data_IF_661952052800
#
_entry.id   IF_661952052800
#
_cell.length_a   1.000
_cell.length_b   1.000
_cell.length_c   1.000
_cell.angle_alpha   90.00
_cell.angle_beta   90.00
_cell.angle_gamma   90.00
#
_symmetry.space_group_name_H-M   'P 1'
#
loop_
_entity.id
_entity.type
_entity.pdbx_description
1 polymer ?
#
# COMPACT_ATOMS: atom_id res chain seq x y z
N UNK A 1 -2.28 -9.71 -20.04
CA UNK A 1 -2.48 -11.10 -19.60
C UNK A 1 -3.58 -11.08 -18.48
N UNK A 2 -4.31 -11.85 -18.54
CA UNK A 2 -5.04 -11.88 -17.16
C UNK A 2 -4.88 -13.18 -16.09
N UNK A 3 -4.87 -12.79 -15.24
CA UNK A 3 -4.79 -13.97 -13.69
C UNK A 3 -6.03 -14.18 -13.25
N UNK A 4 -5.78 -15.23 -12.35
CA UNK A 4 -6.83 -15.24 -10.78
C UNK A 4 -6.28 -16.29 -10.26
N UNK A 5 -6.68 -15.66 -9.44
CA UNK A 5 -6.31 -16.44 -7.86
C UNK A 5 -7.42 -18.09 -6.90
N UNK A 6 -7.09 -18.74 -7.47
CA UNK A 6 -7.90 -20.06 -6.88
C UNK A 6 -7.37 -20.62 -5.89
N UNK A 7 -7.97 -20.69 -4.57
CA UNK A 7 -7.30 -21.45 -3.14
C UNK A 7 -8.17 -22.02 -3.04
N UNK A 8 -8.13 -23.83 -2.61
CA UNK A 8 -8.85 -24.97 -2.20
C UNK A 8 -8.50 -25.27 -0.91
N UNK A 9 -9.38 -25.07 -0.11
CA UNK A 9 -8.91 -25.13 1.66
C UNK A 9 -10.51 -25.56 2.12
N UNK A 10 -10.02 -27.03 2.85
CA UNK A 10 -11.15 -27.86 3.58
C UNK A 10 -12.56 -28.11 2.65
N UNK A 11 -12.55 -28.53 1.59
CA UNK A 11 -12.92 -28.44 0.40
C UNK A 11 -13.95 -27.54 -0.37
N UNK A 12 -13.78 -26.24 0.48
CA UNK A 12 -13.95 -25.42 -0.07
C UNK A 12 -13.39 -24.55 -1.77
N UNK A 13 -13.79 -23.62 -2.25
CA UNK A 13 -13.24 -23.22 -3.49
C UNK A 13 -13.17 -21.79 -2.73
N UNK A 14 -12.23 -20.91 -3.17
CA UNK A 14 -12.33 -19.76 -3.21
C UNK A 14 -11.41 -19.18 -4.53
N UNK A 15 -11.86 -17.94 -4.74
CA UNK A 15 -11.53 -17.50 -6.53
C UNK A 15 -11.12 -16.36 -6.60
N UNK A 16 -10.47 -15.69 -6.98
CA UNK A 16 -10.39 -13.91 -7.21
C UNK A 16 -11.13 -12.97 -8.21
N UNK A 17 -11.84 -12.22 -8.36
CA UNK A 17 -11.86 -11.33 -9.44
C UNK A 17 -10.97 -11.68 -10.39
N UNK A 18 -10.61 -11.34 -11.87
CA UNK A 18 -9.59 -11.61 -13.17
C UNK A 18 -9.22 -9.81 -12.60
N UNK A 19 -7.88 -10.29 -12.92
CA UNK A 19 -7.36 -8.79 -12.30
C UNK A 19 -5.82 -9.48 -13.84
N UNK A 20 -5.73 -7.83 -13.73
CA UNK A 20 -3.86 -7.78 -14.71
C UNK A 20 -3.68 -6.82 -14.32
N UNK A 21 -2.04 -7.29 -14.93
CA UNK A 21 -1.04 -6.70 -14.36
C UNK A 21 -1.03 -5.13 -14.51
N UNK A 22 -0.66 -4.45 -13.27
CA UNK A 22 -0.95 -2.83 -13.00
C UNK A 22 0.68 -2.58 -13.79
N UNK A 23 0.68 -1.45 -13.94
CA UNK A 23 2.07 -0.46 -14.16
C UNK A 23 2.03 0.06 -13.00
N UNK A 24 3.80 0.17 -12.57
CA UNK A 24 4.07 1.05 -11.63
C UNK A 24 5.35 1.78 -12.02
N UNK A 25 6.16 2.67 -11.66
CA UNK A 25 6.94 3.90 -11.55
C UNK A 25 7.93 3.16 -10.93
N UNK A 26 9.59 3.46 -11.11
CA UNK A 26 10.29 3.16 -10.33
C UNK A 26 10.10 4.75 -8.79
N UNK A 27 10.60 4.20 -7.61
CA UNK A 27 11.20 5.32 -6.82
C UNK A 27 12.63 5.98 -7.05
N UNK A 28 12.62 7.12 -7.44
CA UNK A 28 13.70 8.08 -8.36
C UNK A 28 14.66 7.95 -6.89
N UNK A 29 14.70 8.72 -5.50
CA UNK A 29 15.20 8.77 -4.46
C UNK A 29 14.23 8.31 -3.07
N UNK A 30 15.71 8.20 -2.45
CA UNK A 30 15.55 8.19 -0.50
C UNK A 30 16.50 8.47 -0.09
N UNK A 31 16.28 9.67 0.58
CA UNK A 31 17.14 10.30 1.55
C UNK A 31 16.96 10.18 2.73
N UNK A 32 17.63 10.62 3.93
CA UNK A 32 17.44 10.71 5.18
C UNK A 32 17.22 12.26 5.40
N UNK A 33 15.86 12.37 6.29
CA UNK A 33 15.72 14.06 6.50
C UNK A 33 16.26 14.40 7.94
N UNK A 34 16.08 15.60 7.95
CA UNK A 34 16.11 16.06 9.72
C UNK A 34 15.09 16.69 10.22
N UNK A 35 13.60 16.12 9.91
CA UNK A 35 12.49 16.52 10.62
C UNK A 35 12.43 15.59 11.16
N UNK A 36 11.71 15.99 12.74
CA UNK A 36 10.70 15.33 13.65
C UNK A 36 9.51 15.08 13.80
N UNK A 37 8.72 14.51 14.37
CA UNK A 37 7.44 14.93 14.49
C UNK A 37 7.15 15.10 16.26
N UNK A 38 6.36 14.47 16.93
CA UNK A 38 6.09 14.61 18.30
C UNK A 38 6.98 14.35 19.01
N UNK A 39 7.84 13.18 18.94
CA UNK A 39 8.65 12.99 20.13
C UNK A 39 9.81 13.25 19.75
N UNK A 40 10.12 13.60 18.95
CA UNK A 40 11.40 14.07 18.23
C UNK A 40 13.04 13.33 17.97
N UNK A 41 12.27 12.03 18.08
CA UNK A 41 13.68 10.50 17.69
C UNK A 41 13.38 9.82 16.61
N UNK A 42 12.01 10.24 16.08
CA UNK A 42 11.71 9.90 14.85
C UNK A 42 12.82 10.21 13.63
N UNK A 43 12.54 9.05 13.22
CA UNK A 43 13.53 8.79 11.55
C UNK A 43 12.96 9.48 10.28
N UNK A 44 13.53 10.59 10.09
CA UNK A 44 12.56 10.93 8.47
C UNK A 44 13.02 10.09 7.52
N UNK A 45 12.11 9.35 6.49
CA UNK A 45 12.59 9.05 5.39
C UNK A 45 11.89 9.79 4.04
N UNK A 46 12.71 10.48 3.27
CA UNK A 46 12.36 11.28 2.10
C UNK A 46 12.12 10.32 0.99
N UNK A 47 10.79 10.21 0.56
CA UNK A 47 10.67 9.24 -0.51
C UNK A 47 10.39 10.10 -1.84
N UNK A 48 11.02 10.11 -3.42
CA UNK A 48 10.58 10.73 -4.46
C UNK A 48 10.65 9.82 -5.81
N UNK A 49 9.13 9.90 -6.27
CA UNK A 49 8.86 8.88 -7.57
C UNK A 49 8.52 10.15 -8.15
N UNK A 50 8.17 9.93 -9.61
CA UNK A 50 7.97 10.57 -10.57
C UNK A 50 6.80 9.97 -11.36
N UNK A 51 5.81 10.17 -11.43
CA UNK A 51 4.25 10.21 -12.40
C UNK A 51 4.01 9.34 -13.87
N UNK A 52 4.00 8.53 -13.93
CA UNK A 52 3.57 9.04 -15.67
C UNK A 52 2.62 9.70 -15.94
N UNK A 53 2.69 11.05 -16.77
CA UNK A 53 1.31 11.87 -17.02
C UNK A 53 0.98 11.31 -18.27
N UNK A 54 1.25 10.32 -18.95
CA UNK A 54 0.33 9.27 -20.46
C UNK A 54 -1.22 8.72 -19.76
N UNK A 55 -1.07 8.11 -18.43
CA UNK A 55 -2.42 7.76 -17.91
C UNK A 55 -2.81 8.07 -16.38
N UNK A 56 -3.93 7.82 -15.79
CA UNK A 56 -4.12 7.56 -14.65
C UNK A 56 -3.50 7.09 -13.74
N UNK A 57 -3.06 6.98 -12.76
CA UNK A 57 -2.34 5.93 -11.93
C UNK A 57 -2.83 6.15 -10.61
N UNK A 58 -2.53 5.18 -9.54
CA UNK A 58 -2.45 4.70 -8.20
C UNK A 58 -1.56 3.64 -7.94
N UNK A 59 -1.22 4.04 -6.76
CA UNK A 59 0.08 3.45 -6.11
C UNK A 59 -0.24 3.34 -4.80
N UNK A 60 0.34 2.43 -4.28
CA UNK A 60 0.61 2.09 -2.77
C UNK A 60 2.04 1.72 -2.12
N UNK A 61 2.33 2.28 -1.08
CA UNK A 61 3.72 2.84 -0.87
C UNK A 61 3.88 1.51 0.55
N UNK A 62 4.54 0.50 0.43
CA UNK A 62 5.03 -0.19 1.87
C UNK A 62 6.41 0.54 2.35
N UNK A 63 6.08 0.66 4.05
CA UNK A 63 7.10 1.22 4.47
C UNK A 63 7.70 0.49 5.46
N UNK A 64 7.30 -1.12 5.47
CA UNK A 64 7.32 -1.99 6.59
C UNK A 64 6.49 -1.92 7.35
N UNK A 65 6.78 -3.58 8.31
CA UNK A 65 5.86 -3.12 9.90
C UNK A 65 4.26 -3.23 9.87
N UNK A 66 4.07 -3.81 8.75
CA UNK A 66 2.68 -3.07 8.04
C UNK A 66 2.09 -1.78 8.21
N UNK A 67 3.21 -0.21 7.90
CA UNK A 67 2.79 0.79 7.70
C UNK A 67 2.69 0.59 5.75
N UNK A 68 1.71 1.19 5.65
CA UNK A 68 1.14 1.51 4.35
C UNK A 68 1.11 2.96 3.95
N UNK A 69 0.92 3.22 2.90
CA UNK A 69 0.52 4.34 2.10
C UNK A 69 -0.54 4.33 0.69
N UNK A 70 -1.37 4.53 0.77
CA UNK A 70 -2.34 4.55 -0.87
C UNK A 70 -2.28 5.93 -1.16
N UNK A 71 -2.28 6.41 -2.83
CA UNK A 71 -2.36 7.34 -3.01
C UNK A 71 -2.44 7.50 -4.38
N UNK A 72 -3.62 8.54 -5.49
CA UNK A 72 -3.61 8.58 -6.88
C UNK A 72 -2.83 10.00 -7.03
N UNK A 73 -2.77 10.15 -8.56
CA UNK A 73 -1.85 11.19 -9.18
C UNK A 73 -2.67 12.66 -9.59
N UNK A 74 -4.09 12.84 -8.90
CA UNK A 74 -4.92 13.76 -8.99
C UNK A 74 -4.08 15.36 -9.14
N UNK A 75 -3.35 15.01 -8.06
CA UNK A 75 -2.58 16.57 -7.80
C UNK A 75 -0.80 16.45 -8.51
N UNK A 76 -0.78 15.34 -9.11
CA UNK A 76 0.84 15.09 -9.30
C UNK A 76 1.24 14.18 -11.00
N UNK A 77 -0.26 14.29 -11.21
CA UNK A 77 -0.07 13.73 -12.92
C UNK A 77 1.00 13.89 -13.94
N UNK A 78 1.71 13.56 -14.03
CA UNK A 78 2.77 13.63 -15.08
C UNK A 78 4.23 14.38 -14.62
N UNK A 79 4.16 14.55 -12.96
CA UNK A 79 5.22 15.02 -12.19
C UNK A 79 5.86 14.30 -11.32
N UNK A 80 7.08 14.31 -10.09
CA UNK A 80 7.42 14.10 -9.36
C UNK A 80 6.74 14.48 -8.34
N UNK A 81 6.36 13.03 -7.08
CA UNK A 81 5.57 13.70 -5.73
C UNK A 81 6.72 12.97 -4.41
N UNK A 82 6.69 14.09 -3.91
CA UNK A 82 7.84 14.10 -2.73
C UNK A 82 6.80 13.94 -1.23
N UNK A 83 7.28 13.30 -0.64
CA UNK A 83 6.37 13.03 0.50
C UNK A 83 7.67 12.29 1.77
N UNK A 84 7.45 13.17 2.87
CA UNK A 84 7.98 12.52 3.96
C UNK A 84 7.43 11.63 5.20
N UNK A 85 7.77 10.05 5.20
CA UNK A 85 7.57 9.32 6.12
C UNK A 85 8.18 9.03 7.47
N UNK A 86 8.14 9.14 8.57
CA UNK A 86 8.30 9.26 9.92
C UNK A 86 8.32 7.58 10.51
N UNK A 87 9.83 7.00 11.03
CA UNK A 87 9.91 5.54 11.32
C UNK A 87 10.18 5.99 12.80
N UNK A 88 9.28 5.59 14.00
CA UNK A 88 9.81 5.21 15.44
C UNK A 88 10.64 4.45 15.71
N UNK A 89 10.96 3.30 15.21
CA UNK A 89 11.54 2.03 15.70
C UNK A 89 12.73 2.00 14.87
N UNK A 90 13.30 3.00 14.21
CA UNK A 90 14.69 2.42 13.53
C UNK A 90 15.81 3.34 14.06
N UNK A 91 17.00 2.96 14.01
CA UNK A 91 18.09 3.32 14.58
C UNK A 91 18.99 3.34 13.75
N UNK A 92 20.24 4.51 13.84
CA UNK A 92 21.53 4.57 13.03
C UNK A 92 22.61 3.33 12.77
N UNK A 93 22.39 3.04 11.44
CA UNK A 93 22.82 1.41 10.87
C UNK A 93 21.63 0.25 10.67
N UNK A 94 20.25 1.06 10.83
CA UNK A 94 19.79 0.09 10.39
C UNK A 94 18.85 0.10 8.88
N UNK A 95 18.16 -0.28 8.02
CA UNK A 95 18.15 -0.42 6.72
C UNK A 95 16.72 0.00 6.80
N UNK A 96 16.25 1.24 6.07
CA UNK A 96 14.61 0.97 5.94
C UNK A 96 14.87 0.47 4.08
N UNK A 97 13.54 -0.10 3.86
CA UNK A 97 13.27 -0.63 2.79
C UNK A 97 11.73 -0.13 2.54
N UNK A 98 11.57 0.33 1.09
CA UNK A 98 10.41 0.82 0.56
C UNK A 98 10.20 0.35 -0.80
N UNK A 99 9.09 -0.38 -0.58
CA UNK A 99 8.39 -0.86 -2.24
C UNK A 99 7.16 -0.18 -2.45
N UNK A 100 7.38 0.76 -3.43
CA UNK A 100 6.25 1.18 -4.28
C UNK A 100 5.30 -0.24 -5.01
N UNK A 101 3.94 -0.01 -4.87
CA UNK A 101 3.32 -0.94 -6.01
C UNK A 101 2.47 -0.30 -6.87
N UNK A 102 2.31 -0.47 -8.20
CA UNK A 102 1.24 -0.17 -9.07
C UNK A 102 -0.23 -0.26 -8.42
N UNK A 103 -1.44 0.17 -8.41
CA UNK A 103 -2.70 -0.05 -8.11
C UNK A 103 -3.36 -0.14 -9.20
N UNK A 104 -4.93 -0.56 -9.20
CA UNK A 104 -6.05 0.37 -9.93
C UNK A 104 -6.63 0.54 -8.77
N UNK A 105 -8.19 1.09 -9.45
CA UNK A 105 -8.95 2.07 -8.47
C UNK A 105 -9.27 1.29 -7.58
N UNK A 106 -9.81 -0.09 -7.73
CA UNK A 106 -10.51 -0.62 -6.65
C UNK A 106 -9.79 -1.67 -5.90
N UNK A 107 -8.42 -1.57 -6.17
CA UNK A 107 -7.22 -2.04 -5.05
C UNK A 107 -6.80 -0.90 -4.23
N UNK A 108 -6.74 0.52 -5.01
CA UNK A 108 -6.17 1.71 -4.03
C UNK A 108 -7.76 1.75 -2.68
N UNK A 109 -8.86 2.20 -3.51
CA UNK A 109 -9.74 2.11 -2.22
C UNK A 109 -10.08 0.85 -1.59
N UNK A 110 -9.37 -0.22 -1.99
CA UNK A 110 -9.55 -1.52 -0.93
C UNK A 110 -8.36 -1.36 0.53
N UNK A 111 -7.43 -0.81 0.19
CA UNK A 111 -6.00 -0.48 0.73
C UNK A 111 -6.08 0.88 1.68
N UNK A 112 -7.14 2.06 0.96
CA UNK A 112 -7.47 3.15 1.69
C UNK A 112 -8.15 2.22 3.06
N UNK A 113 -9.50 1.70 2.83
CA UNK A 113 -9.95 1.55 3.89
C UNK A 113 -9.32 0.45 4.56
N UNK A 114 -8.06 -0.16 4.32
CA UNK A 114 -7.35 -1.01 5.17
C UNK A 114 -6.37 0.01 6.34
N UNK A 115 -6.04 0.78 5.88
CA UNK A 115 -5.33 1.67 6.19
C UNK A 115 -6.45 2.74 7.56
N UNK A 116 -7.34 3.44 6.76
CA UNK A 116 -7.98 4.03 7.51
C UNK A 116 -8.50 3.17 8.78
N UNK A 117 -8.61 2.22 8.47
CA UNK A 117 -8.97 1.09 9.95
C UNK A 117 -8.00 0.97 10.72
N UNK A 118 -7.10 0.69 10.53
CA UNK A 118 -5.45 0.87 11.35
C UNK A 118 -5.30 2.00 12.46
N UNK A 119 -5.50 3.08 11.52
CA UNK A 119 -4.88 4.28 12.05
C UNK A 119 -6.23 5.11 13.20
N UNK A 120 -7.65 3.81 12.92
CA UNK A 120 -8.35 4.78 14.01
C UNK A 120 -8.39 4.02 15.21
N UNK A 121 -7.54 3.30 15.86
CA UNK A 121 -7.56 2.69 16.79
C UNK A 121 -7.57 3.32 18.17
N UNK A 122 -8.04 4.93 18.10
CA UNK A 122 -8.50 5.91 19.59
C UNK A 122 -9.26 6.71 19.30
N UNK A 123 -10.03 6.91 18.38
CA UNK A 123 -11.04 8.01 18.33
C UNK A 123 -12.49 7.86 18.92
N UNK A 124 -12.98 7.72 19.38
CA UNK A 124 -14.05 7.39 20.31
C UNK A 124 -15.54 8.05 19.43
N UNK A 125 -14.82 9.00 18.53
CA UNK A 125 -16.47 9.01 17.78
C UNK A 125 -16.47 9.03 16.26
N UNK A 126 -15.59 7.71 15.99
CA UNK A 126 -15.45 6.93 14.68
C UNK A 126 -16.81 5.87 14.67
N UNK A 127 -17.16 5.54 13.33
CA UNK A 127 -17.89 4.54 13.51
C UNK A 127 -17.32 3.56 13.98
N UNK A 128 -17.82 1.96 13.89
CA UNK A 128 -17.32 1.04 14.12
C UNK A 128 -17.07 0.47 12.90
N UNK A 129 -15.76 0.07 13.17
CA UNK A 129 -14.75 -0.79 11.52
C UNK A 129 -15.92 -1.94 10.69
N UNK A 130 -16.04 -1.27 9.77
CA UNK A 130 -16.58 -2.09 8.61
C UNK A 130 -15.85 -3.24 8.60
N UNK A 131 -16.48 -4.60 7.94
CA UNK A 131 -15.69 -5.57 7.06
C UNK A 131 -15.64 -5.04 5.85
N UNK A 132 -13.79 -4.73 5.62
CA UNK A 132 -13.56 -4.84 4.27
C UNK A 132 -13.57 -5.32 3.72
N UNK A 133 -14.47 -5.70 2.54
CA UNK A 133 -14.08 -7.03 1.84
C UNK A 133 -13.25 -6.99 0.37
N UNK A 134 -12.34 -7.46 0.10
CA UNK A 134 -11.39 -7.63 -0.83
C UNK A 134 -12.32 -7.96 -2.40
N UNK A 135 -11.60 -8.89 -3.23
CA UNK A 135 -11.59 -9.15 -4.40
C UNK A 135 -12.12 -10.90 -4.72
N UNK A 136 -11.94 -11.39 -3.55
CA UNK A 136 -11.67 -12.94 -3.59
C UNK A 136 -13.17 -13.11 -2.51
N UNK A 137 -13.79 -14.35 -3.18
CA UNK A 137 -15.17 -14.96 -2.59
C UNK A 137 -15.31 -16.41 -3.03
N UNK A 138 -15.90 -17.25 -2.22
CA UNK A 138 -16.20 -18.37 -2.67
C UNK A 138 -17.02 -18.31 -2.91
N UNK A 139 -16.65 -19.61 -3.83
CA UNK A 139 -17.65 -20.15 -4.93
C UNK A 139 -18.41 -21.28 -4.56
N UNK A 140 -18.25 -22.04 -3.32
CA UNK A 140 -18.94 -22.95 -2.83
C UNK A 140 -20.02 -22.61 -1.74
N UNK A 141 -19.54 -22.01 -0.99
CA UNK A 141 -20.16 -21.66 -0.05
C UNK A 141 -20.53 -20.13 -0.05
N UNK A 142 -21.16 -19.34 0.11
CA UNK A 142 -20.90 -17.99 -0.45
C UNK A 142 -21.13 -17.32 1.30
N UNK A 143 -21.73 -17.85 2.54
CA UNK A 143 -22.06 -17.14 3.74
C UNK A 143 -20.39 -17.46 4.36
N UNK A 144 -19.30 -18.21 3.63
CA UNK A 144 -18.40 -18.06 4.21
C UNK A 144 -17.21 -17.63 2.94
N UNK A 145 -17.30 -16.11 3.23
CA UNK A 145 -16.56 -14.98 2.64
C UNK A 145 -15.27 -14.74 3.23
N UNK A 146 -14.02 -15.12 2.13
CA UNK A 146 -12.98 -14.25 2.98
C UNK A 146 -12.83 -12.49 3.08
N UNK A 147 -11.97 -12.51 3.83
CA UNK A 147 -11.36 -10.62 3.94
C UNK A 147 -10.39 -11.06 3.17
N UNK A 148 -9.47 -10.26 1.90
CA UNK A 148 -8.46 -10.29 1.33
C UNK A 148 -8.89 -10.07 -0.15
N UNK A 149 -7.53 -9.23 -0.89
CA UNK A 149 -7.53 -8.39 -1.88
C UNK A 149 -6.31 -9.00 -2.52
N UNK A 150 -6.61 -9.70 -4.24
CA UNK A 150 -5.67 -10.11 -4.99
C UNK A 150 -5.51 -9.23 -5.96
N UNK A 151 -4.49 -9.08 -6.09
CA UNK A 151 -3.69 -7.89 -6.88
C UNK A 151 -2.45 -8.07 -7.64
N UNK A 152 -2.23 -7.92 -9.02
CA UNK A 152 -0.88 -8.14 -9.70
C UNK A 152 -0.18 -6.94 -9.97
N UNK A 153 0.89 -6.42 -9.66
CA UNK A 153 1.08 -5.43 -9.97
C UNK A 153 3.11 -5.28 -10.15
N UNK A 154 3.53 -4.63 -11.25
CA UNK A 154 4.88 -4.19 -11.42
C UNK A 154 5.07 -3.43 -9.81
N UNK A 155 6.60 -4.02 -9.23
CA UNK A 155 6.89 -3.13 -7.89
C UNK A 155 8.15 -2.72 -7.89
N UNK A 156 8.57 -1.60 -7.24
CA UNK A 156 10.08 -1.17 -7.22
C UNK A 156 10.15 -0.89 -5.93
N UNK A 157 11.48 -1.54 -5.70
CA UNK A 157 11.56 -1.20 -4.19
C UNK A 157 13.45 -0.82 -4.05
N UNK A 158 13.45 -0.10 -2.63
CA UNK A 158 14.25 0.91 -3.05
C UNK A 158 14.62 0.89 -1.23
N UNK A 159 16.16 0.97 -1.01
CA UNK A 159 16.53 0.86 0.29
C UNK A 159 17.39 2.07 0.70
N UNK A 160 17.55 2.59 2.28
CA UNK A 160 18.92 3.45 2.94
C UNK A 160 18.70 3.21 3.81
N UNK A 161 20.22 2.89 4.39
CA UNK A 161 21.10 2.91 5.24
C UNK A 161 20.84 4.34 6.22
N UNK A 162 20.37 3.92 7.37
CA UNK A 162 19.94 4.96 8.16
C UNK A 162 21.38 6.01 8.73
N UNK A 163 21.70 7.33 9.09
CA UNK A 163 23.08 7.28 9.91
C UNK A 163 22.91 7.71 10.99
#
# INVERSE_FOLDING_TARGET
MNYKLIILYNGETYESSIEQLIPATPIDTLLQGDETLFEGDEIEVIVTFTDDGSREDFYVLDFGYNNFLATKDEFYQGNAFTFSYFYEDLEPGDTAYITLYGADESYFNFMNAVIEQTEEGGDPFKTTPTSVRGNVYNSSEASHYPMGYFSISETYESSLVIE
#
